data_IF_855323408009
#
_entry.id   IF_855323408009
#
_cell.length_a   1.000
_cell.length_b   1.000
_cell.length_c   1.000
_cell.angle_alpha   90.00
_cell.angle_beta   90.00
_cell.angle_gamma   90.00
#
_symmetry.space_group_name_H-M   'P 1'
#
loop_
_entity.id
_entity.type
_entity.pdbx_description
1 polymer ?
#
# COMPACT_ATOMS: atom_id res chain seq x y z
N UNK A 1 -73.56 -49.39 -0.46
CA UNK A 1 -73.85 -50.23 0.79
C UNK A 1 -73.58 -49.79 2.10
N UNK A 2 -73.91 -49.24 3.10
CA UNK A 2 -73.70 -49.09 4.38
C UNK A 2 -73.00 -47.56 4.35
N UNK A 3 -73.57 -46.71 5.44
CA UNK A 3 -74.09 -46.47 6.49
C UNK A 3 -73.90 -45.08 7.23
N UNK A 4 -74.15 -44.27 7.27
CA UNK A 4 -74.17 -43.13 8.62
C UNK A 4 -73.15 -42.13 9.25
N UNK A 5 -73.49 -41.30 9.25
CA UNK A 5 -72.91 -40.37 10.37
C UNK A 5 -73.43 -40.09 11.60
N UNK A 6 -73.35 -39.44 12.43
CA UNK A 6 -72.39 -38.23 12.69
C UNK A 6 -72.02 -38.06 14.56
N UNK A 7 -71.06 -37.16 15.66
CA UNK A 7 -70.77 -36.66 16.65
C UNK A 7 -69.29 -36.35 17.03
N UNK A 8 -69.19 -35.46 16.61
CA UNK A 8 -69.00 -34.11 18.31
C UNK A 8 -68.41 -35.15 19.48
N UNK A 9 -67.79 -34.39 19.74
CA UNK A 9 -67.38 -33.23 21.15
C UNK A 9 -65.88 -32.72 21.35
N UNK A 10 -66.02 -31.38 21.17
CA UNK A 10 -64.88 -30.38 21.90
C UNK A 10 -65.06 -31.03 23.63
N UNK A 11 -64.13 -30.64 24.05
CA UNK A 11 -63.71 -29.71 24.98
C UNK A 11 -62.18 -29.06 25.11
N UNK A 12 -62.48 -28.07 25.24
CA UNK A 12 -60.53 -27.17 25.69
C UNK A 12 -60.79 -27.87 27.52
N UNK A 13 -59.51 -28.26 27.93
CA UNK A 13 -58.54 -27.01 28.69
C UNK A 13 -57.31 -28.06 28.91
N UNK A 14 -56.50 -27.40 29.89
CA UNK A 14 -55.47 -27.59 30.76
C UNK A 14 -53.78 -27.86 29.77
N UNK A 15 -53.17 -26.75 29.78
CA UNK A 15 -52.10 -26.37 30.88
C UNK A 15 -51.31 -28.09 30.57
N UNK A 16 -50.06 -27.63 29.81
CA UNK A 16 -48.78 -28.65 29.84
C UNK A 16 -47.55 -27.38 29.99
N UNK A 17 -47.68 -26.14 31.11
CA UNK A 17 -46.86 -25.78 31.52
C UNK A 17 -45.36 -26.67 32.19
N UNK A 18 -44.24 -26.80 31.43
CA UNK A 18 -43.65 -26.61 32.32
C UNK A 18 -42.67 -28.22 32.51
N UNK A 19 -41.89 -28.65 31.72
CA UNK A 19 -40.44 -29.35 31.68
C UNK A 19 -39.78 -29.67 30.65
N UNK A 20 -38.99 -28.72 30.48
CA UNK A 20 -37.85 -28.73 30.02
C UNK A 20 -36.93 -27.54 30.49
N UNK A 21 -36.26 -27.90 31.18
CA UNK A 21 -35.40 -26.54 31.39
C UNK A 21 -34.17 -26.80 31.12
N UNK A 22 -33.35 -26.00 31.27
CA UNK A 22 -32.05 -25.27 31.38
C UNK A 22 -30.61 -26.20 29.90
N UNK A 23 -31.06 -25.24 28.61
CA UNK A 23 -29.64 -26.07 27.59
C UNK A 23 -29.84 -24.33 27.34
N UNK A 24 -28.56 -23.86 27.78
CA UNK A 24 -27.45 -23.38 27.15
C UNK A 24 -28.13 -21.58 26.83
N UNK A 25 -27.94 -21.57 27.65
CA UNK A 25 -27.63 -19.90 27.83
C UNK A 25 -25.92 -19.34 27.44
N UNK A 26 -25.75 -19.76 26.16
CA UNK A 26 -24.32 -19.54 25.67
C UNK A 26 -24.92 -18.93 24.25
N UNK A 27 -25.67 -17.93 24.69
CA UNK A 27 -25.40 -16.89 23.32
C UNK A 27 -24.22 -16.21 23.43
N UNK A 28 -23.47 -17.14 21.94
CA UNK A 28 -22.05 -15.86 22.33
C UNK A 28 -22.32 -14.90 21.95
N UNK A 29 -22.17 -13.94 22.60
CA UNK A 29 -21.63 -12.48 22.32
C UNK A 29 -20.30 -12.73 21.23
N UNK A 30 -21.20 -13.24 20.12
CA UNK A 30 -20.21 -12.38 19.06
C UNK A 30 -19.40 -11.29 18.96
N UNK A 31 -18.67 -11.20 19.32
CA UNK A 31 -17.75 -9.68 19.07
C UNK A 31 -18.52 -9.06 17.82
N UNK A 32 -18.70 -7.98 18.07
CA UNK A 32 -19.08 -7.18 16.95
C UNK A 32 -17.94 -7.45 15.71
N UNK A 33 -18.61 -7.93 14.55
CA UNK A 33 -17.21 -8.59 13.71
C UNK A 33 -16.91 -7.06 13.09
N UNK A 34 -15.55 -7.10 13.70
CA UNK A 34 -14.34 -6.16 13.26
C UNK A 34 -14.98 -5.78 12.31
N UNK A 35 -15.49 -4.76 12.23
CA UNK A 35 -15.65 -3.87 10.91
C UNK A 35 -14.59 -4.65 9.88
N UNK A 36 -14.75 -5.46 9.02
CA UNK A 36 -13.89 -5.85 8.39
C UNK A 36 -13.56 -4.87 7.36
N UNK A 37 -12.44 -4.41 7.07
CA UNK A 37 -11.80 -3.59 6.49
C UNK A 37 -12.27 -3.67 5.08
N UNK A 38 -12.73 -2.54 4.23
CA UNK A 38 -13.77 -3.08 3.39
C UNK A 38 -13.29 -3.88 2.34
N UNK A 39 -12.36 -4.69 2.27
CA UNK A 39 -11.77 -5.22 1.25
C UNK A 39 -12.03 -6.84 1.52
N UNK A 40 -12.58 -7.50 2.87
CA UNK A 40 -13.03 -8.28 2.64
C UNK A 40 -14.60 -8.38 2.40
N UNK A 41 -15.31 -7.05 1.87
CA UNK A 41 -16.63 -6.92 1.61
C UNK A 41 -17.11 -5.34 1.30
N UNK A 42 -16.75 -5.06 0.52
CA UNK A 42 -16.29 -3.74 -0.55
C UNK A 42 -18.13 -3.61 -0.85
N UNK A 43 -18.72 -2.89 0.16
CA UNK A 43 -20.04 -2.08 0.16
C UNK A 43 -20.69 -1.07 -0.44
N UNK A 44 -21.06 -0.62 -1.44
CA UNK A 44 -21.68 0.56 -1.97
C UNK A 44 -21.90 1.92 -0.71
N UNK A 45 -22.17 0.98 0.32
CA UNK A 45 -22.64 2.12 1.86
C UNK A 45 -21.18 2.45 1.98
N UNK A 46 -20.51 1.74 2.16
CA UNK A 46 -18.97 2.25 2.56
C UNK A 46 -18.53 3.48 1.55
N UNK A 47 -18.39 3.40 0.35
CA UNK A 47 -18.15 4.16 -0.78
C UNK A 47 -19.33 5.36 -0.69
N UNK A 48 -20.43 5.14 -0.10
CA UNK A 48 -20.85 6.53 0.61
C UNK A 48 -21.06 7.37 1.19
N UNK A 49 -20.40 6.16 2.46
CA UNK A 49 -20.24 7.17 3.75
C UNK A 49 -18.56 7.92 3.57
N UNK A 50 -17.57 7.01 2.66
CA UNK A 50 -16.48 7.59 2.12
C UNK A 50 -16.74 9.19 1.49
N UNK A 51 -17.24 8.95 0.75
CA UNK A 51 -17.71 10.13 -0.17
C UNK A 51 -18.53 11.18 0.69
N UNK A 52 -19.05 11.05 1.59
CA UNK A 52 -19.79 11.91 2.50
C UNK A 52 -18.82 12.37 3.38
N UNK A 53 -17.75 11.88 4.57
CA UNK A 53 -16.49 12.15 5.19
C UNK A 53 -15.29 12.78 4.12
N UNK A 54 -14.93 11.91 3.09
CA UNK A 54 -14.13 12.98 1.96
C UNK A 54 -14.42 13.27 0.99
N UNK A 55 -15.30 14.25 0.68
CA UNK A 55 -16.36 14.88 -0.35
C UNK A 55 -15.25 15.02 -1.55
N UNK A 56 -15.93 14.39 -3.45
CA UNK A 56 -15.50 14.08 -4.18
C UNK A 56 -14.11 12.43 -4.26
N UNK A 57 -14.08 12.22 -3.43
CA UNK A 57 -13.26 10.73 -3.20
C UNK A 57 -13.82 9.94 -4.10
N UNK A 58 -15.12 9.72 -4.56
CA UNK A 58 -15.60 8.92 -6.10
C UNK A 58 -15.06 8.87 -7.55
N UNK A 59 -14.88 10.32 -7.28
CA UNK A 59 -14.37 10.71 -8.36
C UNK A 59 -13.05 9.90 -8.84
N UNK A 60 -11.76 9.98 -8.10
CA UNK A 60 -10.80 9.03 -8.06
C UNK A 60 -11.39 7.50 -8.91
N UNK A 61 -12.13 6.84 -8.71
CA UNK A 61 -12.90 5.77 -9.38
C UNK A 61 -12.97 6.16 -11.07
N UNK A 62 -13.64 7.13 -11.12
CA UNK A 62 -13.87 7.62 -12.74
C UNK A 62 -12.79 8.31 -13.23
N UNK A 63 -12.04 8.57 -12.60
CA UNK A 63 -10.62 8.77 -13.04
C UNK A 63 -9.81 8.05 -13.49
N UNK A 64 -9.54 7.09 -12.86
CA UNK A 64 -8.87 5.96 -13.02
C UNK A 64 -9.55 4.98 -14.16
N UNK A 65 -11.18 4.76 -14.25
CA UNK A 65 -11.18 4.47 -15.14
C UNK A 65 -11.28 4.81 -16.27
N UNK A 66 -11.01 6.27 -16.36
CA UNK A 66 -10.27 7.17 -17.90
C UNK A 66 -9.11 6.82 -18.07
N UNK A 67 -8.56 6.63 -17.32
CA UNK A 67 -7.08 6.84 -17.58
C UNK A 67 -6.54 5.30 -18.01
N UNK A 68 -7.05 4.61 -17.37
CA UNK A 68 -7.29 3.26 -18.51
C UNK A 68 -7.90 3.03 -19.36
N UNK A 69 -8.92 3.56 -20.03
CA UNK A 69 -8.90 4.61 -21.43
C UNK A 69 -8.32 4.69 -22.46
N UNK A 70 -7.89 5.81 -21.60
CA UNK A 70 -6.59 6.96 -22.05
C UNK A 70 -5.09 6.22 -21.99
N UNK A 71 -5.03 4.65 -21.73
CA UNK A 71 -3.65 3.71 -21.64
C UNK A 71 -2.87 4.65 -21.05
N UNK A 72 -3.23 4.83 -19.72
CA UNK A 72 -2.67 5.80 -18.50
C UNK A 72 -1.83 4.83 -17.57
N UNK A 73 -2.89 3.96 -17.26
CA UNK A 73 -2.88 2.91 -16.47
C UNK A 73 -3.13 1.20 -17.24
N UNK A 74 -2.51 0.55 -16.62
CA UNK A 74 -3.15 -0.49 -17.03
C UNK A 74 -4.43 -0.98 -16.65
N UNK A 75 -4.69 -1.62 -17.91
CA UNK A 75 -6.47 -2.07 -17.58
C UNK A 75 -6.89 -3.08 -16.72
N UNK A 76 -8.28 -3.17 -16.11
CA UNK A 76 -8.73 -4.05 -15.55
C UNK A 76 -8.58 -5.32 -16.09
N UNK A 77 -8.19 -6.65 -15.56
CA UNK A 77 -8.47 -7.66 -15.87
C UNK A 77 -10.17 -7.95 -16.12
N UNK A 78 -10.06 -8.46 -17.33
CA UNK A 78 -11.55 -9.20 -17.61
C UNK A 78 -12.42 -10.06 -16.42
N UNK A 79 -11.58 -10.48 -15.66
CA UNK A 79 -12.68 -11.20 -14.79
C UNK A 79 -11.42 -11.66 -13.53
N UNK A 80 -11.81 -10.05 -12.54
CA UNK A 80 -11.29 -10.43 -11.38
C UNK A 80 -11.25 -11.25 -10.09
N UNK A 81 -12.58 -11.63 -10.32
CA UNK A 81 -13.14 -12.73 -9.04
C UNK A 81 -12.36 -13.95 -9.42
N UNK A 82 -12.31 -14.52 -10.67
CA UNK A 82 -11.19 -15.62 -10.69
C UNK A 82 -10.26 -15.44 -10.47
N UNK A 83 -9.39 -14.15 -10.35
CA UNK A 83 -7.95 -13.87 -9.93
C UNK A 83 -7.84 -13.94 -8.04
N UNK A 84 -8.65 -13.31 -7.87
CA UNK A 84 -8.84 -13.63 -6.03
C UNK A 84 -9.14 -15.09 -5.13
N UNK A 85 -9.03 -16.14 -5.86
CA UNK A 85 -9.42 -16.76 -5.52
C UNK A 85 -8.74 -17.78 -4.27
N UNK A 86 -7.44 -16.82 -3.55
CA UNK A 86 -6.77 -17.14 -2.26
C UNK A 86 -5.90 -16.04 -1.48
N UNK A 87 -7.04 -14.80 -2.03
CA UNK A 87 -7.12 -14.18 -0.96
C UNK A 87 -5.55 -12.83 -1.59
N UNK A 88 -5.39 -13.05 -3.29
CA UNK A 88 -3.76 -12.74 -4.04
C UNK A 88 -4.36 -10.95 -4.45
N UNK A 89 -5.29 -10.55 -4.31
CA UNK A 89 -5.58 -9.02 -4.48
C UNK A 89 -5.39 -8.48 -3.26
N UNK A 90 -6.09 -9.04 -1.85
CA UNK A 90 -5.33 -8.66 -0.39
C UNK A 90 -4.08 -8.31 -0.44
N UNK A 91 -3.41 -9.42 -0.68
CA UNK A 91 -1.94 -9.38 -0.23
C UNK A 91 -1.11 -8.76 -1.89
N UNK A 92 -1.64 -8.63 -2.81
CA UNK A 92 -0.71 -7.67 -3.93
C UNK A 92 -1.20 -5.63 -3.01
N UNK A 93 -2.45 -5.86 -2.95
CA UNK A 93 -2.73 -4.25 -2.10
C UNK A 93 -1.87 -4.01 -0.74
N UNK A 94 -1.61 -5.13 0.30
CA UNK A 94 -0.79 -5.12 1.36
C UNK A 94 0.56 -4.91 0.57
N UNK A 95 1.14 -5.08 -0.46
CA UNK A 95 2.07 -5.48 -0.46
C UNK A 95 2.58 -3.79 -1.13
N UNK A 96 1.51 -3.23 -2.12
CA UNK A 96 1.59 -2.21 -2.84
C UNK A 96 1.57 -1.23 -1.61
N UNK A 97 0.75 -1.06 -0.84
CA UNK A 97 1.09 0.02 0.68
C UNK A 97 2.07 -0.04 1.12
N UNK A 98 3.01 -1.18 1.51
CA UNK A 98 4.07 -1.40 1.61
C UNK A 98 5.34 -1.09 1.30
N UNK A 99 4.85 -0.95 0.09
CA UNK A 99 5.93 -0.78 -1.25
C UNK A 99 6.16 0.98 -0.96
N UNK A 100 4.70 1.41 -0.81
CA UNK A 100 4.74 2.83 -1.00
C UNK A 100 5.26 3.39 0.57
N UNK A 101 4.93 2.76 1.27
CA UNK A 101 5.69 3.23 2.70
C UNK A 101 7.18 2.90 2.95
N UNK A 102 7.59 2.08 2.08
CA UNK A 102 9.48 1.52 1.36
C UNK A 102 9.53 3.05 0.83
N UNK A 103 9.09 3.41 -0.58
CA UNK A 103 9.62 4.70 -0.86
C UNK A 103 9.32 5.76 -0.52
N UNK A 104 8.25 6.22 0.29
CA UNK A 104 8.37 7.22 1.56
C UNK A 104 9.48 7.44 2.07
N UNK A 105 9.85 5.83 2.95
CA UNK A 105 11.65 6.39 3.84
C UNK A 105 12.74 6.43 2.76
N UNK A 106 12.46 6.10 1.77
CA UNK A 106 13.86 6.65 0.63
C UNK A 106 13.90 7.90 0.54
N UNK A 107 12.55 8.45 0.68
CA UNK A 107 12.38 10.46 0.27
C UNK A 107 13.18 10.56 1.74
N UNK A 108 12.21 10.38 3.02
CA UNK A 108 12.17 11.26 4.19
C UNK A 108 13.39 11.59 5.02
N UNK A 109 14.49 11.04 4.56
CA UNK A 109 15.84 11.67 4.70
C UNK A 109 16.16 13.43 4.35
N UNK A 110 15.34 13.76 3.68
CA UNK A 110 15.39 15.49 3.26
C UNK A 110 14.72 16.09 3.66
N UNK A 111 14.03 16.06 4.50
CA UNK A 111 12.33 16.89 4.93
C UNK A 111 12.30 17.15 6.48
N UNK A 112 12.86 17.71 7.26
CA UNK A 112 12.07 17.90 8.68
C UNK A 112 10.91 16.97 9.18
N UNK A 113 9.92 17.38 10.20
CA UNK A 113 8.97 16.27 10.89
C UNK A 113 8.21 15.95 9.44
N UNK A 114 8.31 14.62 9.50
CA UNK A 114 7.26 14.41 8.46
C UNK A 114 5.58 13.90 8.83
N UNK A 115 4.73 14.73 8.10
CA UNK A 115 3.36 14.18 8.71
C UNK A 115 3.05 12.81 8.94
N UNK A 116 1.94 12.17 10.04
CA UNK A 116 1.23 11.18 9.94
C UNK A 116 0.23 11.77 8.52
N UNK A 117 0.00 9.85 7.96
CA UNK A 117 -0.96 10.12 6.62
C UNK A 117 -1.64 8.81 6.42
N UNK A 118 -2.43 8.69 6.30
CA UNK A 118 -3.42 7.49 5.68
C UNK A 118 -3.75 7.44 4.51
N UNK A 119 -3.70 5.91 3.81
CA UNK A 119 -4.40 5.83 2.52
C UNK A 119 -5.33 5.34 2.30
N UNK A 120 -6.54 5.62 1.50
CA UNK A 120 -7.84 4.03 1.25
C UNK A 120 -7.14 4.18 -0.29
N UNK A 121 -7.63 2.54 -0.35
CA UNK A 121 -7.75 2.24 -1.45
C UNK A 121 -9.17 2.10 -1.93
N UNK A 122 -9.70 2.84 -3.04
CA UNK A 122 -11.09 2.42 -3.65
C UNK A 122 -11.05 1.68 -4.74
N UNK A 123 -12.28 0.75 -4.75
CA UNK A 123 -13.43 0.06 -4.38
C UNK A 123 -13.14 -0.73 -3.13
N UNK A 124 -12.06 -0.69 -2.93
CA UNK A 124 -11.97 -2.05 -1.51
C UNK A 124 -11.85 -0.96 -0.06
N UNK A 125 -11.97 0.33 -0.43
CA UNK A 125 -11.92 0.69 0.96
C UNK A 125 -11.48 0.25 2.12
N UNK A 126 -9.64 -0.48 1.58
CA UNK A 126 -9.04 -0.54 2.87
C UNK A 126 -8.20 0.77 2.96
N UNK A 127 -7.69 0.77 4.42
CA UNK A 127 -7.20 1.16 4.61
C UNK A 127 -5.66 1.08 5.03
N UNK A 128 -4.83 2.10 5.73
CA UNK A 128 -3.41 1.91 5.75
C UNK A 128 -2.91 3.00 6.56
N UNK A 129 -2.20 3.17 7.43
CA UNK A 129 -2.09 4.02 8.14
C UNK A 129 -0.31 3.86 8.37
N UNK A 130 0.11 5.51 7.84
CA UNK A 130 1.48 5.57 8.01
C UNK A 130 2.16 6.35 9.32
N UNK A 131 2.70 6.26 10.19
CA UNK A 131 2.82 6.86 11.48
C UNK A 131 4.87 6.87 11.70
N UNK A 132 5.35 8.33 11.47
CA UNK A 132 6.29 8.56 11.50
C UNK A 132 7.25 8.31 12.67
N UNK A 133 7.88 7.92 12.66
CA UNK A 133 8.93 7.06 13.52
C UNK A 133 10.62 7.74 12.95
N UNK A 134 11.40 7.45 14.09
CA UNK A 134 13.11 7.96 13.67
C UNK A 134 13.15 7.06 12.79
N UNK A 135 13.26 5.86 11.78
CA UNK A 135 13.37 4.99 10.77
C UNK A 135 12.46 5.61 9.40
N UNK A 136 11.63 6.55 9.40
CA UNK A 136 10.61 6.65 8.48
C UNK A 136 9.56 6.53 8.90
N UNK A 137 8.38 5.88 8.30
CA UNK A 137 6.98 5.73 8.24
C UNK A 137 6.88 3.99 8.86
N UNK A 138 6.46 3.75 9.75
CA UNK A 138 5.83 2.59 10.61
C UNK A 138 4.14 2.86 9.30
N UNK A 139 3.63 1.27 9.28
CA UNK A 139 2.64 1.28 7.66
C UNK A 139 1.96 0.06 8.98
N UNK A 140 0.72 0.26 9.12
CA UNK A 140 -0.17 -0.58 9.07
C UNK A 140 -1.01 -0.41 8.59
N UNK A 141 -1.48 -1.56 7.93
CA UNK A 141 -2.28 -2.18 6.65
C UNK A 141 -3.27 -2.57 7.18
N UNK A 142 -4.85 -2.43 6.77
CA UNK A 142 -5.44 -2.69 7.45
C UNK A 142 -6.13 -1.93 8.57
N UNK A 143 -5.54 -0.93 8.52
CA UNK A 143 -6.24 -0.33 9.76
C UNK A 143 -8.04 0.19 9.64
N UNK A 144 -8.92 0.62 11.21
CA UNK A 144 -9.88 0.54 10.75
C UNK A 144 -10.49 1.52 9.65
N UNK A 145 -9.32 2.66 9.71
CA UNK A 145 -9.14 4.17 9.19
C UNK A 145 -8.56 5.59 9.43
N UNK A 146 -8.51 6.34 9.44
CA UNK A 146 -7.38 7.50 9.82
C UNK A 146 -6.95 8.12 10.97
N UNK A 147 -5.91 7.78 11.58
CA UNK A 147 -6.03 8.62 12.82
C UNK A 147 -6.23 9.92 12.77
N UNK A 148 -6.27 10.34 14.33
CA UNK A 148 -6.74 11.84 14.20
C UNK A 148 -6.01 12.94 14.19
N UNK A 149 -5.91 13.91 12.82
CA UNK A 149 -5.22 14.65 12.19
C UNK A 149 -4.16 14.50 11.32
N UNK A 150 -4.02 12.72 10.55
CA UNK A 150 -3.66 11.91 9.42
C UNK A 150 -4.42 13.38 8.11
N UNK A 151 -3.14 13.28 7.62
CA UNK A 151 -3.33 13.57 5.93
C UNK A 151 -3.85 12.29 5.01
N UNK A 152 -5.20 12.35 4.89
CA UNK A 152 -6.01 11.66 4.10
C UNK A 152 -5.46 11.15 2.84
N UNK A 153 -5.58 10.22 2.03
CA UNK A 153 -4.90 10.29 0.79
C UNK A 153 -6.31 9.04 0.05
N UNK A 154 -7.09 9.53 -1.39
CA UNK A 154 -7.91 8.43 -1.52
C UNK A 154 -7.41 8.56 -2.67
N UNK A 155 -7.44 6.59 -3.27
CA UNK A 155 -6.41 6.30 -4.42
C UNK A 155 -7.18 5.08 -4.71
N UNK A 156 -6.32 4.28 -5.73
CA UNK A 156 -6.93 2.92 -6.36
C UNK A 156 -5.27 2.18 -6.06
N UNK A 157 -5.21 1.38 -5.83
CA UNK A 157 -4.35 -0.07 -5.82
C UNK A 157 -3.43 0.42 -7.06
N UNK A 158 -3.92 0.24 -8.24
CA UNK A 158 -3.25 0.15 -9.42
C UNK A 158 -1.83 1.54 -9.35
N UNK A 159 -2.91 2.65 -8.99
CA UNK A 159 -1.96 3.95 -9.13
C UNK A 159 -0.80 4.08 -7.84
N UNK A 160 -0.94 3.19 -6.92
CA UNK A 160 0.02 3.58 -5.75
C UNK A 160 1.09 2.37 -6.20
N UNK A 161 0.63 0.97 -7.47
CA UNK A 161 2.09 0.69 -8.17
C UNK A 161 2.47 1.61 -8.68
N UNK A 162 1.93 1.81 -9.41
CA UNK A 162 2.59 3.15 -10.67
C UNK A 162 3.18 4.38 -9.58
N UNK A 163 3.08 4.49 -8.75
CA UNK A 163 3.78 5.32 -8.01
C UNK A 163 5.18 4.64 -7.62
N UNK A 164 4.88 3.58 -7.03
CA UNK A 164 5.87 2.94 -5.94
C UNK A 164 7.04 2.57 -7.33
N UNK A 165 6.55 2.15 -8.42
CA UNK A 165 7.26 1.83 -9.55
C UNK A 165 8.22 3.05 -10.18
N UNK A 166 7.67 3.88 -10.12
CA UNK A 166 8.15 5.38 -10.56
C UNK A 166 7.25 5.65 -12.39
N UNK A 167 6.60 4.12 -12.76
CA UNK A 167 5.69 4.36 -13.99
C UNK A 167 4.78 5.61 -14.56
N UNK A 168 4.96 5.77 -12.97
CA UNK A 168 3.31 7.31 -13.01
C UNK A 168 4.10 8.66 -11.73
N UNK A 169 4.15 9.89 -12.32
CA UNK A 169 4.63 11.21 -11.41
C UNK A 169 3.21 10.82 -10.41
N UNK A 170 3.76 11.46 -9.16
CA UNK A 170 2.67 11.58 -8.08
C UNK A 170 2.04 12.92 -8.13
N UNK A 171 2.79 13.99 -8.51
CA UNK A 171 1.97 15.48 -9.60
C UNK A 171 0.92 15.53 -10.61
N UNK A 172 1.23 14.37 -11.52
CA UNK A 172 0.39 14.10 -12.57
C UNK A 172 -0.27 13.22 -12.09
N UNK A 173 -0.75 12.39 -10.92
CA UNK A 173 -1.85 11.67 -10.56
C UNK A 173 -3.08 12.28 -9.79
N UNK A 174 -2.16 13.30 -9.33
CA UNK A 174 -3.10 14.84 -8.52
C UNK A 174 -3.73 15.29 -9.63
N UNK A 175 -2.76 16.25 -10.88
CA UNK A 175 -3.71 16.35 -11.93
C UNK A 175 -4.45 15.53 -12.80
N UNK A 176 -4.64 14.69 -12.40
CA UNK A 176 -5.30 13.81 -13.36
C UNK A 176 -6.77 13.04 -12.50
N UNK A 177 -7.01 13.61 -11.09
CA UNK A 177 -7.47 13.24 -10.07
C UNK A 177 -7.72 11.44 -9.74
N UNK A 178 -6.29 10.93 -9.97
CA UNK A 178 -5.98 9.50 -9.56
C UNK A 178 -5.72 9.69 -8.07
N UNK A 179 -5.41 10.78 -7.48
CA UNK A 179 -4.92 10.63 -6.04
C UNK A 179 -5.95 11.57 -5.49
N UNK A 180 -6.57 11.83 -4.55
CA UNK A 180 -6.78 12.77 -3.69
C UNK A 180 -6.68 13.59 -2.23
N UNK A 181 -6.02 14.43 -1.99
CA UNK A 181 -5.39 14.74 -0.26
C UNK A 181 -6.66 15.34 0.35
N UNK A 182 -6.89 15.52 1.47
CA UNK A 182 -7.52 15.96 2.71
C UNK A 182 -6.47 16.07 3.47
N UNK A 183 -7.15 16.76 5.06
CA UNK A 183 -6.70 17.29 6.16
C UNK A 183 -6.01 18.54 5.79
N UNK A 184 -5.32 19.40 6.59
CA UNK A 184 -4.16 20.22 6.52
C UNK A 184 -3.69 20.88 5.19
N UNK A 185 -3.29 21.96 5.05
CA UNK A 185 -2.67 22.34 3.83
C UNK A 185 -1.24 21.84 3.87
N UNK A 186 -0.91 22.45 5.17
CA UNK A 186 0.64 21.86 5.29
C UNK A 186 1.26 20.77 5.12
N UNK A 187 -0.13 20.10 5.92
CA UNK A 187 0.45 18.41 5.85
C UNK A 187 0.55 18.05 4.56
N UNK A 188 -0.87 18.31 3.64
CA UNK A 188 -1.04 18.07 2.47
C UNK A 188 0.48 18.14 1.80
N UNK A 189 1.21 19.54 1.99
CA UNK A 189 2.24 19.69 0.70
C UNK A 189 3.45 19.36 1.48
N UNK A 190 3.56 19.00 2.74
CA UNK A 190 4.68 17.86 3.35
C UNK A 190 4.43 16.66 2.37
N UNK A 191 3.12 16.16 2.47
CA UNK A 191 3.26 14.66 1.97
C UNK A 191 3.34 14.59 0.18
N UNK A 192 3.00 15.60 -0.35
CA UNK A 192 3.23 15.88 -1.65
C UNK A 192 4.52 15.76 -2.12
N UNK A 193 5.38 16.49 -0.88
CA UNK A 193 7.01 16.71 -1.38
C UNK A 193 7.69 15.48 -1.24
N UNK A 194 6.96 14.53 -0.04
CA UNK A 194 7.79 13.31 0.02
C UNK A 194 7.53 12.01 -1.03
N UNK A 195 5.69 12.44 -1.70
CA UNK A 195 5.67 11.64 -3.34
C UNK A 195 6.36 12.27 -4.46
N UNK A 196 6.59 13.22 -4.44
CA UNK A 196 7.18 13.85 -5.66
C UNK A 196 9.06 13.88 -5.53
N UNK A 197 9.31 13.43 -4.28
CA UNK A 197 11.12 13.11 -3.91
C UNK A 197 11.83 11.62 -4.72
N UNK A 198 12.36 12.05 -5.39
CA UNK A 198 13.20 10.46 -5.87
C UNK A 198 13.16 9.69 -4.77
N UNK A 199 13.53 8.19 -4.85
CA UNK A 199 13.82 7.74 -3.95
C UNK A 199 15.60 8.11 -4.17
N UNK A 200 15.78 8.74 -2.49
CA UNK A 200 17.34 8.54 -2.83
C UNK A 200 18.13 7.34 -3.15
N UNK A 201 18.64 7.37 -4.15
CA UNK A 201 19.67 6.00 -4.67
C UNK A 201 20.67 6.04 -3.49
N UNK A 202 20.99 5.02 -2.57
CA UNK A 202 22.34 5.38 -1.81
C UNK A 202 23.20 6.05 -1.46
N UNK A 203 22.86 6.91 -0.95
CA UNK A 203 23.43 8.15 -1.10
C UNK A 203 25.44 7.92 -0.14
N UNK A 204 26.05 7.42 -0.56
CA UNK A 204 26.69 7.24 -0.45
C UNK A 204 27.20 6.45 0.79
N UNK A 205 28.14 5.33 0.15
CA UNK A 205 29.07 4.68 0.80
C UNK A 205 30.25 4.38 0.36
N UNK A 206 30.53 5.64 0.10
CA UNK A 206 32.06 6.15 -0.65
C UNK A 206 32.18 7.54 0.15
N UNK A 207 32.07 8.02 1.27
CA UNK A 207 32.28 9.22 2.08
C UNK A 207 33.12 9.00 3.31
N UNK A 208 32.74 7.59 3.60
CA UNK A 208 33.85 7.20 4.84
C UNK A 208 35.37 6.84 4.26
N UNK A 209 36.29 8.24 4.67
CA UNK A 209 37.44 8.02 3.87
C UNK A 209 38.19 6.98 4.47
N UNK A 210 39.08 6.18 3.68
CA UNK A 210 39.89 4.98 4.04
C UNK A 210 40.68 6.16 4.95
N UNK A 211 41.15 5.64 6.06
CA UNK A 211 42.21 6.44 7.01
C UNK A 211 43.15 5.57 6.45
N UNK A 212 43.79 5.74 6.32
CA UNK A 212 45.67 5.92 5.17
C UNK A 212 45.99 5.11 6.60
N UNK A 213 46.30 3.56 5.97
CA UNK A 213 47.03 2.82 6.46
C UNK A 213 48.57 3.33 6.42
N UNK A 214 48.95 4.06 7.80
CA UNK A 214 50.53 4.60 7.79
C UNK A 214 51.02 3.27 8.18
N UNK A 215 52.19 3.24 7.38
CA UNK A 215 52.98 2.16 7.96
C UNK A 215 54.00 2.42 9.21
N UNK A 216 53.66 0.87 9.47
CA UNK A 216 54.51 0.38 10.20
C UNK A 216 55.41 -0.39 10.49
N UNK A 217 56.96 -0.10 10.44
CA UNK A 217 57.91 -0.43 10.29
C UNK A 217 58.39 -1.52 11.58
N UNK A 218 58.24 -2.85 10.74
CA UNK A 218 59.26 -4.14 11.50
C UNK A 218 59.79 -4.61 10.82
N UNK A 219 61.28 -5.05 11.08
CA UNK A 219 61.88 -5.41 10.43
C UNK A 219 62.09 -6.87 9.58
N UNK A 220 63.18 -7.08 9.03
CA UNK A 220 63.35 -7.93 7.95
C UNK A 220 64.33 -9.18 8.91
N UNK A 221 63.83 -10.20 8.80
CA UNK A 221 64.44 -11.48 8.68
C UNK A 221 63.90 -12.82 8.78
N UNK A 222 63.54 -13.18 7.50
CA UNK A 222 63.73 -14.53 6.72
C UNK A 222 63.62 -14.65 5.15
N UNK A 223 64.56 -15.75 5.29
CA UNK A 223 64.82 -15.52 3.36
C UNK A 223 64.54 -17.12 3.10
N UNK A 224 63.91 -17.51 2.00
CA UNK A 224 63.20 -18.62 1.23
C UNK A 224 62.54 -18.85 0.14
N UNK A 225 63.19 -19.38 -0.72
CA UNK A 225 62.95 -19.12 -2.23
C UNK A 225 61.19 -19.79 -2.78
N UNK A 226 60.87 -19.79 -3.79
CA UNK A 226 59.47 -19.82 -4.53
C UNK A 226 58.28 -19.34 -5.38
N UNK A 227 58.63 -19.63 -6.68
CA UNK A 227 57.92 -19.20 -7.21
C UNK A 227 56.71 -17.61 -7.57
N UNK A 228 57.31 -17.33 -8.68
CA UNK A 228 56.32 -16.40 -9.40
C UNK A 228 55.19 -17.48 -9.64
N UNK A 229 53.76 -16.51 -10.15
CA UNK A 229 53.06 -16.05 -11.09
C UNK A 229 52.26 -15.07 -10.25
N UNK A 230 52.31 -13.65 -10.88
CA UNK A 230 51.61 -12.61 -10.66
C UNK A 230 50.54 -12.61 -12.10
N UNK A 231 49.47 -12.75 -11.87
CA UNK A 231 48.72 -12.37 -13.02
C UNK A 231 48.32 -11.06 -12.26
N UNK A 232 48.36 -9.94 -12.94
CA UNK A 232 47.95 -8.94 -12.77
C UNK A 232 46.80 -8.68 -14.31
N UNK A 233 45.78 -8.48 -12.99
CA UNK A 233 44.31 -7.87 -14.50
C UNK A 233 45.03 -6.29 -14.20
N UNK A 234 45.03 -6.16 -15.16
CA UNK A 234 45.34 -4.76 -16.00
C UNK A 234 43.95 -3.90 -16.02
N UNK A 235 43.91 -3.12 -15.44
CA UNK A 235 43.03 -1.64 -15.35
C UNK A 235 43.25 -0.88 -16.64
N UNK A 236 42.27 -0.51 -17.34
CA UNK A 236 42.54 0.80 -18.57
C UNK A 236 41.84 0.12 -20.04
N UNK A 237 40.82 0.90 -19.64
CA UNK A 237 40.24 1.88 -21.50
C UNK A 237 39.41 2.93 -21.13
N UNK A 238 39.92 3.76 -21.14
CA UNK A 238 39.00 5.21 -21.21
C UNK A 238 37.83 5.40 -22.20
N UNK A 239 36.80 6.22 -21.89
CA UNK A 239 35.45 6.27 -22.51
C UNK A 239 35.69 7.31 -24.17
N UNK A 240 35.33 6.57 -24.74
CA UNK A 240 35.21 7.27 -26.15
C UNK A 240 34.38 8.21 -26.51
N UNK A 241 34.86 9.55 -26.53
CA UNK A 241 33.61 10.41 -26.96
C UNK A 241 33.37 10.30 -28.19
N UNK A 242 31.90 10.24 -28.83
CA UNK A 242 31.50 10.19 -29.34
C UNK A 242 30.72 11.70 -30.02
N UNK A 243 31.31 12.37 -31.18
CA UNK A 243 31.10 13.44 -31.78
C UNK A 243 29.52 12.92 -31.92
N UNK A 244 28.45 14.22 -31.98
CA UNK A 244 27.43 14.50 -32.78
C UNK A 244 27.85 15.37 -34.01
N UNK A 245 27.03 14.76 -34.93
CA UNK A 245 27.26 15.73 -36.14
C UNK A 245 26.21 17.22 -35.78
N UNK A 246 26.87 17.91 -36.64
CA UNK A 246 26.03 19.28 -36.74
C UNK A 246 25.10 19.56 -37.44
N UNK A 247 23.77 19.97 -37.14
CA UNK A 247 22.45 20.20 -37.61
C UNK A 247 22.71 21.48 -38.44
N UNK A 248 22.64 21.87 -39.73
CA UNK A 248 22.61 22.65 -40.88
C UNK A 248 21.54 23.28 -40.92
N UNK A 249 21.12 24.28 -40.50
CA UNK A 249 19.85 25.42 -40.51
C UNK A 249 19.38 25.67 -42.06
N UNK A 250 17.97 25.37 -42.81
CA UNK A 250 17.38 25.63 -44.07
C UNK A 250 16.12 26.14 -43.74
#
# INVERSE_FOLDING_TARGET
>A
MWKNAPASTVPRHRRWSRLLATAALLAAVAPPSAAACGYENPNDIALGLLNWVFPKSLYVRTAVSQAEQAGMLPPRPENPAKRDLFGSGFRRAAESMTGLGARMNAAASATGKSPSFSVVLIPAVMWTTYTPTEGGYSVHVHADGPAKGDIVIVTDEKVVRALVDGSFDSAAAERHGLVRFYGSANGQDQVRAALAAPPTALRRLGDHGMPALQAEESDPLYCGPGDHDVLILQAGEPARLYSLPSVEQK
#
